data_IF_638154522155
#
_entry.id   IF_638154522155
#
_cell.length_a   1.000
_cell.length_b   1.000
_cell.length_c   1.000
_cell.angle_alpha   90.00
_cell.angle_beta   90.00
_cell.angle_gamma   90.00
#
_symmetry.space_group_name_H-M   'P 1'
#
loop_
_entity.id
_entity.type
_entity.pdbx_description
1 polymer ?
#
# COMPACT_ATOMS: atom_id res chain seq x y z
N UNK A 1 11.39 -3.98 11.57
CA UNK A 1 10.86 -4.10 12.96
C UNK A 1 9.60 -5.43 12.06
N UNK A 2 9.40 -6.15 13.45
CA UNK A 2 8.56 -7.11 13.83
C UNK A 2 7.17 -6.84 13.60
N UNK A 3 6.06 -7.31 13.03
CA UNK A 3 4.65 -6.89 13.26
C UNK A 3 4.24 -6.91 15.03
N UNK A 4 4.49 -8.00 16.12
CA UNK A 4 4.22 -8.09 17.12
C UNK A 4 5.35 -7.14 18.02
N UNK A 5 5.95 -6.13 17.85
CA UNK A 5 7.13 -5.09 18.10
C UNK A 5 6.11 -3.94 17.95
N UNK A 6 5.48 -3.94 16.54
CA UNK A 6 5.12 -2.81 16.24
C UNK A 6 3.93 -2.70 17.19
N UNK A 7 3.09 -3.78 17.01
CA UNK A 7 1.38 -3.85 18.17
C UNK A 7 1.96 -3.68 19.71
N UNK A 8 2.58 -4.13 20.57
CA UNK A 8 3.30 -3.93 21.77
C UNK A 8 3.63 -2.16 21.61
N UNK A 9 3.94 -1.61 20.67
CA UNK A 9 4.39 -0.15 21.16
C UNK A 9 3.23 0.68 20.35
N UNK A 10 2.46 -0.35 19.97
CA UNK A 10 0.95 0.68 19.59
C UNK A 10 -0.15 0.56 21.01
N UNK A 11 0.18 -0.63 21.69
CA UNK A 11 -0.76 -0.99 22.91
C UNK A 11 -1.44 0.32 23.57
N UNK A 12 0.27 0.79 24.25
CA UNK A 12 -0.60 2.02 24.99
C UNK A 12 -1.18 2.72 24.45
N UNK A 13 -1.39 3.20 23.19
CA UNK A 13 -2.44 3.95 22.43
C UNK A 13 -3.35 3.48 21.89
N UNK A 14 -3.41 2.61 22.08
CA UNK A 14 -5.19 1.69 22.15
C UNK A 14 -5.29 1.94 20.65
N UNK A 15 -4.32 1.22 19.71
CA UNK A 15 -4.34 0.62 18.42
C UNK A 15 -3.69 -0.44 18.32
N UNK A 16 -3.96 -0.78 17.05
CA UNK A 16 -3.09 -2.25 16.87
C UNK A 16 -2.77 -1.93 15.26
N UNK A 17 -1.89 -2.78 14.51
CA UNK A 17 -1.58 -3.17 13.05
C UNK A 17 -2.69 -4.37 12.92
N UNK A 18 -3.45 -4.21 12.05
CA UNK A 18 -4.52 -5.36 11.79
C UNK A 18 -4.32 -6.98 11.29
N UNK A 19 -3.26 -6.69 10.04
CA UNK A 19 -3.44 -7.91 9.25
C UNK A 19 -2.58 -9.21 10.47
N UNK A 20 -3.52 -9.78 10.56
CA UNK A 20 -3.03 -11.09 11.41
C UNK A 20 -2.50 -12.21 10.74
N UNK A 21 -1.51 -13.00 10.55
CA UNK A 21 -0.66 -13.75 10.23
C UNK A 21 -0.12 -14.96 11.21
N UNK A 22 -0.59 -16.32 10.84
CA UNK A 22 -0.13 -17.12 11.83
C UNK A 22 1.69 -17.58 11.83
N UNK A 23 2.30 -16.22 11.22
CA UNK A 23 3.81 -16.21 11.53
C UNK A 23 3.65 -14.89 12.14
N UNK A 24 2.98 -14.21 12.87
CA UNK A 24 3.20 -12.28 13.15
C UNK A 24 4.74 -12.44 14.47
N UNK A 25 5.34 -13.55 14.68
CA UNK A 25 6.54 -13.45 15.59
C UNK A 25 7.65 -13.45 14.81
N UNK A 26 7.66 -13.58 13.38
CA UNK A 26 9.06 -13.78 12.37
C UNK A 26 8.23 -12.47 10.98
N UNK A 27 6.73 -12.42 10.93
CA UNK A 27 6.45 -11.17 9.53
C UNK A 27 7.45 -10.48 9.97
N UNK A 28 7.97 -9.75 9.03
CA UNK A 28 8.27 -8.03 9.20
C UNK A 28 7.32 -7.27 7.96
N UNK A 29 7.27 -6.06 8.49
CA UNK A 29 6.44 -5.47 8.25
C UNK A 29 6.65 -4.69 6.53
N UNK A 30 8.08 -4.90 6.14
CA UNK A 30 8.69 -5.06 4.92
C UNK A 30 7.81 -6.21 4.28
N UNK A 31 7.95 -7.41 4.35
CA UNK A 31 7.71 -8.20 4.16
C UNK A 31 5.81 -8.44 3.72
N UNK A 32 5.29 -8.29 4.74
CA UNK A 32 3.89 -7.77 4.85
C UNK A 32 3.60 -6.82 3.40
N UNK A 33 4.15 -5.67 3.62
CA UNK A 33 4.03 -4.75 2.29
C UNK A 33 4.27 -5.36 1.05
N UNK A 34 5.50 -5.83 0.96
CA UNK A 34 5.81 -6.68 -0.33
C UNK A 34 5.14 -7.65 -0.56
N UNK A 35 4.21 -8.40 -0.16
CA UNK A 35 2.90 -9.18 -0.63
C UNK A 35 1.57 -8.94 -0.12
N UNK A 36 1.72 -7.82 0.13
CA UNK A 36 0.10 -7.23 0.36
C UNK A 36 -0.50 -8.12 1.16
N UNK A 37 -0.34 -8.67 2.45
CA UNK A 37 -0.30 -9.31 3.59
C UNK A 37 -2.20 -8.98 3.98
N UNK A 38 -2.95 -10.41 3.86
CA UNK A 38 -4.19 -10.43 4.51
C UNK A 38 -4.67 -11.10 5.64
N UNK A 39 -4.81 -11.41 6.84
CA UNK A 39 -5.41 -11.95 7.40
C UNK A 39 -6.59 -12.05 8.41
N UNK A 40 -6.83 -13.35 9.33
CA UNK A 40 -8.06 -12.99 10.27
C UNK A 40 -8.24 -11.71 10.16
N UNK A 41 -9.40 -11.37 10.07
CA UNK A 41 -10.15 -9.87 10.37
C UNK A 41 -10.23 -8.96 9.33
N UNK A 42 -9.72 -9.40 8.02
CA UNK A 42 -8.99 -8.29 7.11
C UNK A 42 -10.44 -7.95 6.17
N UNK A 43 -11.53 -8.68 6.26
CA UNK A 43 -12.73 -8.26 5.98
C UNK A 43 -13.52 -7.06 6.74
N UNK A 44 -12.96 -7.15 7.93
CA UNK A 44 -13.38 -5.80 9.19
C UNK A 44 -12.53 -5.06 8.97
N UNK A 45 -10.90 -4.65 8.78
CA UNK A 45 -10.27 -4.40 9.17
C UNK A 45 -9.23 -3.43 7.69
N UNK A 46 -9.35 -4.17 6.94
CA UNK A 46 -8.74 -4.27 5.73
C UNK A 46 -7.28 -4.83 5.66
N UNK A 47 -6.98 -4.90 4.37
CA UNK A 47 -5.41 -4.98 4.15
C UNK A 47 -4.47 -4.28 4.43
N UNK A 48 -2.69 -5.35 4.40
CA UNK A 48 -1.72 -4.34 4.51
C UNK A 48 -1.67 -2.60 3.72
N UNK A 49 -1.95 -2.97 2.49
CA UNK A 49 -2.55 -1.61 1.83
C UNK A 49 -2.61 -0.80 2.19
N UNK A 50 -3.80 -1.20 2.47
CA UNK A 50 -4.82 -0.19 3.14
C UNK A 50 -4.78 0.58 4.33
N UNK A 51 -3.61 0.00 5.36
CA UNK A 51 -3.14 0.80 6.45
C UNK A 51 -1.44 1.33 6.19
N UNK A 52 -1.09 1.24 4.86
CA UNK A 52 0.16 2.55 4.51
C UNK A 52 -0.68 3.26 4.06
N UNK A 53 -0.10 4.45 4.24
CA UNK A 53 -0.18 6.09 3.63
C UNK A 53 0.93 6.15 2.68
N UNK A 54 2.15 5.46 2.55
CA UNK A 54 2.92 5.59 1.86
C UNK A 54 4.17 5.02 1.62
N UNK A 55 5.03 5.16 0.70
CA UNK A 55 6.43 4.08 0.81
C UNK A 55 7.31 5.32 0.00
N UNK A 56 8.50 5.04 0.88
CA UNK A 56 9.78 6.04 0.41
C UNK A 56 10.71 4.75 0.11
N UNK A 57 10.82 4.24 -1.34
CA UNK A 57 11.78 3.30 -2.08
C UNK A 57 12.76 3.77 -2.34
N UNK A 58 13.71 3.27 -3.02
CA UNK A 58 15.32 3.85 -3.34
C UNK A 58 15.54 2.68 -4.52
N UNK A 59 15.26 3.47 -6.22
CA UNK A 59 15.50 3.30 -7.08
C UNK A 59 16.97 2.55 -7.75
N UNK A 60 16.81 1.69 -8.46
CA UNK A 60 18.13 1.52 -9.34
C UNK A 60 18.74 2.83 -10.04
N UNK A 61 20.13 3.21 -9.79
CA UNK A 61 20.13 4.73 -9.42
C UNK A 61 20.51 5.00 -8.19
N UNK A 62 19.96 4.88 -7.35
CA UNK A 62 19.90 5.72 -6.09
C UNK A 62 19.09 6.89 -5.51
N UNK A 63 18.38 7.05 -6.65
CA UNK A 63 17.16 8.15 -7.23
C UNK A 63 16.02 7.58 -5.90
N UNK A 64 15.59 8.45 -4.72
CA UNK A 64 14.31 8.13 -4.22
C UNK A 64 13.21 8.16 -4.71
N UNK A 65 12.18 7.20 -4.68
CA UNK A 65 10.69 7.56 -4.75
C UNK A 65 9.68 7.49 -3.37
N UNK A 66 9.18 8.30 -3.31
CA UNK A 66 8.00 8.81 -2.44
C UNK A 66 6.68 8.73 -2.96
N UNK A 67 6.06 7.54 -1.93
CA UNK A 67 4.70 7.74 -2.80
C UNK A 67 3.82 8.06 -1.95
N UNK A 68 2.20 8.12 -2.07
CA UNK A 68 1.22 7.85 -0.93
C UNK A 68 0.13 8.77 -1.67
N UNK A 69 -1.59 8.71 -1.29
CA UNK A 69 -2.68 8.90 -2.04
C UNK A 69 -2.25 10.70 -2.27
N UNK A 70 -2.22 11.12 -2.77
CA UNK A 70 -2.62 12.44 -3.54
C UNK A 70 -3.75 13.48 -4.64
N UNK A 71 -4.33 14.41 -4.68
CA UNK A 71 -4.88 14.57 -5.77
C UNK A 71 -4.24 14.35 -7.37
N UNK A 72 -5.20 14.08 -7.83
CA UNK A 72 -5.12 13.51 -9.26
C UNK A 72 -3.68 14.45 -9.89
N UNK A 73 -4.04 15.41 -10.28
CA UNK A 73 -3.25 16.64 -10.98
C UNK A 73 -1.99 16.87 -10.47
N UNK A 74 -1.51 16.87 -9.34
CA UNK A 74 -0.30 16.77 -8.51
C UNK A 74 0.28 15.47 -9.28
N UNK A 75 -0.66 14.31 -9.19
CA UNK A 75 0.52 13.35 -9.45
C UNK A 75 0.86 12.95 -11.16
N UNK A 76 -0.05 13.92 -12.06
CA UNK A 76 0.03 14.11 -13.16
C UNK A 76 1.21 15.27 -13.22
N UNK A 77 1.34 16.50 -12.62
CA UNK A 77 2.82 17.32 -12.55
C UNK A 77 3.60 16.65 -12.15
N UNK A 78 3.99 15.77 -11.18
CA UNK A 78 5.03 15.28 -10.81
C UNK A 78 5.26 14.29 -12.05
N UNK A 79 4.19 13.77 -12.62
CA UNK A 79 4.64 12.61 -14.08
C UNK A 79 5.39 13.52 -15.42
N UNK A 80 5.36 14.95 -15.02
CA UNK A 80 5.66 15.83 -16.62
C UNK A 80 7.57 15.84 -15.91
N UNK A 81 7.36 15.05 -14.86
CA UNK A 81 9.23 15.62 -14.63
C UNK A 81 9.87 14.30 -15.37
N UNK A 82 10.92 14.50 -15.65
CA UNK A 82 12.10 13.59 -16.56
C UNK A 82 12.73 12.89 -15.80
N UNK A 83 13.24 13.44 -14.76
CA UNK A 83 13.61 12.45 -13.93
C UNK A 83 12.87 10.89 -13.95
N UNK A 84 13.75 9.84 -13.00
CA UNK A 84 13.26 8.18 -13.19
C UNK A 84 12.05 8.41 -11.91
N UNK A 85 11.61 8.72 -11.33
CA UNK A 85 10.85 9.09 -10.16
C UNK A 85 9.12 9.73 -11.32
N UNK A 86 9.75 10.94 -11.65
CA UNK A 86 8.80 11.14 -12.56
C UNK A 86 8.20 9.87 -13.96
N UNK A 87 9.36 9.75 -14.36
CA UNK A 87 8.40 8.69 -15.55
C UNK A 87 7.90 7.46 -14.85
N UNK A 88 8.44 7.08 -13.79
CA UNK A 88 7.59 5.65 -13.57
C UNK A 88 5.92 6.62 -13.22
N UNK A 89 5.64 7.92 -12.21
CA UNK A 89 4.89 8.25 -12.31
C UNK A 89 3.60 8.68 -13.36
N UNK A 90 4.15 8.62 -14.33
CA UNK A 90 4.36 9.05 -15.96
C UNK A 90 3.19 8.09 -16.41
N UNK A 91 4.39 6.78 -16.13
CA UNK A 91 3.95 5.58 -16.45
C UNK A 91 2.75 4.65 -15.72
N UNK A 92 2.71 5.02 -14.74
CA UNK A 92 1.52 4.13 -14.00
C UNK A 92 -0.05 5.05 -14.38
N UNK A 93 0.72 6.80 -14.42
CA UNK A 93 -0.63 7.14 -14.30
C UNK A 93 -1.32 6.93 -15.78
N UNK A 94 -0.74 7.03 -16.95
CA UNK A 94 -1.49 7.02 -18.33
C UNK A 94 -1.65 5.31 -18.24
N UNK A 95 -0.72 4.80 -18.01
CA UNK A 95 -1.17 3.13 -18.10
C UNK A 95 -3.03 2.92 -17.53
N UNK A 96 -2.83 3.26 -16.02
CA UNK A 96 -4.01 3.07 -15.16
C UNK A 96 -5.32 3.72 -15.93
N UNK A 97 -5.12 5.27 -16.46
CA UNK A 97 -6.14 5.77 -16.75
C UNK A 97 -6.34 5.47 -18.24
N UNK A 98 -5.98 5.07 -18.92
CA UNK A 98 -5.98 4.76 -20.40
C UNK A 98 -6.75 3.08 -20.67
N UNK A 99 -6.29 2.35 -19.65
CA UNK A 99 -7.03 0.95 -19.27
C UNK A 99 -7.67 1.11 -18.19
N UNK A 100 -8.46 2.11 -18.05
CA UNK A 100 -8.92 2.33 -16.32
C UNK A 100 -10.43 0.92 -17.22
N UNK A 101 -10.92 1.41 -18.06
CA UNK A 101 -12.41 0.33 -17.95
C UNK A 101 -12.16 -1.19 -18.54
N UNK A 102 -10.78 -1.41 -18.58
CA UNK A 102 -10.33 -2.91 -19.27
C UNK A 102 -10.00 -3.44 -17.74
N UNK A 103 -9.20 -2.88 -16.50
CA UNK A 103 -8.80 -2.81 -15.40
C UNK A 103 -10.10 -3.07 -14.47
N UNK A 104 -11.37 -2.32 -14.70
CA UNK A 104 -12.75 -2.76 -13.79
C UNK A 104 -13.16 -3.55 -14.47
N UNK A 105 -12.99 -4.16 -15.50
CA UNK A 105 -13.55 -5.14 -15.72
C UNK A 105 -12.84 -6.72 -15.84
N UNK A 106 -11.63 -6.32 -16.14
CA UNK A 106 -10.71 -7.56 -15.41
C UNK A 106 -10.36 -7.80 -14.27
N UNK A 107 -10.85 -6.80 -13.06
CA UNK A 107 -10.71 -7.26 -11.68
C UNK A 107 -11.63 -7.59 -11.27
N UNK A 108 -11.06 -9.22 -10.81
CA UNK A 108 -12.42 -9.32 -10.16
C UNK A 108 -13.13 -8.80 -8.27
N UNK A 109 -14.21 -8.24 -8.46
CA UNK A 109 -14.89 -7.75 -6.58
C UNK A 109 -13.69 -8.95 -5.77
N UNK A 110 -12.55 -8.76 -5.97
CA UNK A 110 -11.78 -9.61 -4.86
C UNK A 110 -12.04 -9.55 -3.54
N UNK A 111 -12.36 -10.10 -2.28
CA UNK A 111 -11.78 -10.50 -0.74
C UNK A 111 -10.73 -10.20 -0.14
N UNK A 112 -9.89 -10.81 -1.34
CA UNK A 112 -8.75 -11.36 -1.08
C UNK A 112 -7.81 -11.19 -2.44
N UNK A 113 -6.96 -10.13 -2.38
CA UNK A 113 -6.04 -10.28 -4.04
C UNK A 113 -4.89 -11.28 -3.86
N UNK A 114 -4.71 -11.98 -4.67
CA UNK A 114 -3.03 -13.22 -5.32
C UNK A 114 -2.03 -11.49 -5.79
N UNK A 115 -1.27 -11.57 -4.93
CA UNK A 115 -0.18 -11.66 -5.70
C UNK A 115 0.45 -10.91 -7.07
N UNK A 116 0.16 -9.66 -7.06
CA UNK A 116 0.59 -9.09 -8.31
C UNK A 116 0.59 -7.23 -7.87
N UNK A 117 0.37 -6.27 -8.98
CA UNK A 117 0.01 -5.14 -9.04
C UNK A 117 -1.19 -4.42 -8.83
N UNK A 118 -1.54 -3.77 -7.65
CA UNK A 118 -2.93 -3.18 -7.36
C UNK A 118 -3.56 -2.00 -8.61
N UNK A 119 -3.79 -2.46 -10.00
CA UNK A 119 -3.92 -1.30 -10.69
C UNK A 119 -5.31 -1.14 -10.49
N UNK A 120 -6.22 -1.45 -10.13
CA UNK A 120 -7.34 -0.74 -9.53
C UNK A 120 -7.45 0.19 -8.53
N UNK A 121 -6.84 0.19 -7.73
CA UNK A 121 -6.60 1.40 -6.63
C UNK A 121 -5.81 2.09 -7.03
N UNK A 122 -5.09 2.40 -7.88
CA UNK A 122 -4.25 3.32 -7.99
C UNK A 122 -4.88 4.72 -8.24
N UNK A 123 -5.95 4.75 -8.97
CA UNK A 123 -7.50 5.57 -8.90
C UNK A 123 -7.98 5.30 -8.53
N UNK A 124 -9.18 5.96 -7.27
CA UNK A 124 -9.91 5.80 -6.52
C UNK A 124 -11.03 5.85 -7.45
N UNK A 125 -12.56 5.42 -7.21
CA UNK A 125 -13.50 5.03 -7.26
C UNK A 125 -14.40 6.48 -8.62
N UNK A 126 -13.98 7.67 -7.72
CA UNK A 126 -14.73 8.92 -8.27
C UNK A 126 -13.39 9.91 -9.09
N UNK A 127 -12.19 9.03 -9.55
CA UNK A 127 -10.77 9.80 -10.01
C UNK A 127 -10.24 10.53 -9.78
N UNK A 128 -10.36 11.24 -8.09
CA UNK A 128 -10.17 12.20 -7.72
C UNK A 128 -8.66 12.25 -6.86
N UNK A 129 -8.37 11.29 -6.39
CA UNK A 129 -6.92 10.61 -6.22
C UNK A 129 -6.17 9.28 -6.83
N UNK A 130 -4.67 9.65 -6.47
CA UNK A 130 -3.80 9.24 -7.38
C UNK A 130 -3.09 8.41 -5.92
N UNK A 131 -3.02 7.33 -5.96
CA UNK A 131 -1.90 6.47 -5.44
C UNK A 131 -0.93 5.54 -5.68
N UNK A 132 0.31 5.63 -6.29
CA UNK A 132 1.38 4.90 -6.63
C UNK A 132 1.80 4.12 -5.11
N UNK A 133 1.09 4.31 -4.39
CA UNK A 133 1.59 3.08 -3.01
C UNK A 133 1.16 1.80 -3.16
N UNK A 134 0.25 1.90 -3.96
CA UNK A 134 -0.95 0.45 -4.41
C UNK A 134 0.17 -0.09 -5.36
N UNK A 135 1.12 0.08 -6.47
CA UNK A 135 2.22 -0.53 -7.03
C UNK A 135 3.25 -1.00 -6.36
N UNK A 136 3.70 -0.40 -5.23
CA UNK A 136 4.37 -1.28 -4.40
C UNK A 136 4.03 -1.95 -3.88
N UNK A 137 3.06 -1.72 -2.69
CA UNK A 137 2.53 -3.18 -1.98
C UNK A 137 1.97 -4.20 -2.87
N UNK A 138 2.29 -5.30 -2.90
CA UNK A 138 2.10 -6.80 -3.74
C UNK A 138 3.47 -6.99 -4.74
N UNK A 139 4.08 -5.95 -4.50
CA UNK A 139 5.35 -5.92 -5.66
C UNK A 139 6.46 -7.38 -5.45
N UNK A 140 6.45 -7.94 -4.53
CA UNK A 140 7.06 -9.44 -4.33
C UNK A 140 8.43 -8.93 -4.52
N UNK A 141 9.13 -7.78 -4.03
CA UNK A 141 10.44 -8.16 -3.40
C UNK A 141 11.29 -7.34 -5.05
N UNK A 142 10.96 -6.89 -5.98
CA UNK A 142 11.52 -6.45 -7.03
C UNK A 142 11.81 -4.85 -6.63
N UNK A 143 11.72 -4.62 -5.18
CA UNK A 143 11.92 -3.31 -4.94
C UNK A 143 12.77 -3.50 -3.70
N UNK A 144 13.74 -2.51 -3.36
CA UNK A 144 13.85 -1.82 -1.87
C UNK A 144 13.37 -0.73 -1.41
N UNK A 145 12.14 -1.32 -0.44
CA UNK A 145 11.49 -0.61 0.05
C UNK A 145 12.08 -0.13 1.57
N UNK A 146 12.34 1.60 2.05
CA UNK A 146 11.81 2.02 3.24
C UNK A 146 10.56 2.94 3.30
N UNK A 147 9.74 2.32 4.40
CA UNK A 147 8.90 2.82 5.39
C UNK A 147 8.87 4.25 5.72
N UNK A 148 7.79 5.07 5.23
CA UNK A 148 7.26 6.65 5.62
C UNK A 148 6.83 6.10 6.98
N UNK A 149 7.35 7.04 8.12
CA UNK A 149 6.77 7.65 9.27
C UNK A 149 5.26 7.79 9.17
N UNK A 150 4.17 7.02 9.63
CA UNK A 150 2.84 7.09 9.54
C UNK A 150 1.94 6.17 9.01
N UNK A 151 1.03 5.62 9.70
CA UNK A 151 0.42 4.51 9.63
C UNK A 151 -1.41 4.49 9.96
N UNK A 152 -2.15 4.10 8.39
CA UNK A 152 -3.83 4.46 9.72
C UNK A 152 -3.93 3.37 10.16
N UNK A 153 -4.17 2.85 11.39
CA UNK A 153 -4.18 2.18 12.14
C UNK A 153 -5.77 2.26 13.19
N UNK A 154 -6.60 1.05 12.81
CA UNK A 154 -7.59 0.67 13.36
C UNK A 154 -7.83 1.01 15.39
N UNK A 155 -8.51 1.49 15.97
CA UNK A 155 -8.41 1.21 17.37
C UNK A 155 -9.13 0.21 17.60
N UNK A 156 -8.63 -0.46 18.47
CA UNK A 156 -8.85 -1.64 19.64
C UNK A 156 -10.61 -1.51 20.01
N UNK A 157 -11.54 -2.58 19.44
CA UNK A 157 -12.51 -2.33 19.96
C UNK A 157 -12.72 -2.21 21.25
N UNK A 158 -14.05 -1.72 22.20
CA UNK A 158 -14.05 -1.26 23.25
C UNK A 158 -14.54 -2.73 24.02
N UNK A 159 -14.91 -3.78 23.69
CA UNK A 159 -15.30 -5.40 23.95
C UNK A 159 -14.76 -6.13 23.27
N UNK A 160 -13.18 -6.44 23.65
CA UNK A 160 -12.70 -7.91 23.00
C UNK A 160 -12.13 -8.54 24.02
N UNK A 161 -12.70 -9.06 24.57
CA UNK A 161 -11.65 -10.46 25.51
C UNK A 161 -10.83 -11.26 24.34
N UNK A 162 -9.55 -10.94 24.73
CA UNK A 162 -8.64 -11.80 24.04
C UNK A 162 -8.82 -13.26 24.84
#
# INVERSE_FOLDING_TARGET
>A
MIKDQLNQALKPYGYFFAPELSTSNRATLGGMINTDASGQGSLVYGKTSDHVLGIRAVLLGGDILDTQSMPVELARTLGENTTTPGRIYQTVYQSCLENRQLILDSFPKLNRFLTGYDLRHVFNDDMTRFDLTRILTGSEGRWRLLLKPGWILPRYPKSAVW
#
